data_IF_217812043190
#
_entry.id   IF_217812043190
#
_cell.length_a   1.000
_cell.length_b   1.000
_cell.length_c   1.000
_cell.angle_alpha   90.00
_cell.angle_beta   90.00
_cell.angle_gamma   90.00
#
_symmetry.space_group_name_H-M   'P 1'
#
loop_
_entity.id
_entity.type
_entity.pdbx_description
1 polymer ?
#
# COMPACT_ATOMS: atom_id res chain seq x y z
N UNK A 1 -1.66 -1.67 2.92
CA UNK A 1 -1.23 -0.77 3.68
C UNK A 1 -2.10 -0.60 5.41
N UNK A 2 -3.29 -0.15 5.55
CA UNK A 2 -3.75 0.15 6.42
C UNK A 2 -4.47 -0.74 6.62
N UNK A 3 -5.05 -2.03 6.23
CA UNK A 3 -5.40 -3.35 6.90
C UNK A 3 -6.69 -3.10 7.56
N UNK A 4 -7.68 -1.80 6.84
CA UNK A 4 -8.67 -1.42 7.50
C UNK A 4 -9.74 -2.74 7.79
N UNK A 5 -9.93 -3.39 6.69
CA UNK A 5 -11.15 -4.16 6.72
C UNK A 5 -10.87 -4.96 8.22
N UNK A 6 -9.24 -5.44 7.80
CA UNK A 6 -9.07 -6.29 9.23
C UNK A 6 -9.52 -5.63 10.41
N UNK A 7 -9.33 -4.60 10.74
CA UNK A 7 -9.63 -3.64 12.00
C UNK A 7 -11.09 -3.60 12.01
N UNK A 8 -11.82 -3.28 11.18
CA UNK A 8 -13.35 -3.77 10.90
C UNK A 8 -14.00 -4.63 11.87
N UNK A 9 -13.58 -5.92 11.12
CA UNK A 9 -13.78 -7.28 11.33
C UNK A 9 -13.50 -7.34 13.14
N UNK A 10 -12.63 -6.61 13.83
CA UNK A 10 -12.13 -6.66 15.47
C UNK A 10 -12.62 -6.04 16.15
N UNK A 11 -13.39 -4.55 15.82
CA UNK A 11 -14.10 -3.86 16.28
C UNK A 11 -15.71 -4.35 16.38
N UNK A 12 -16.14 -3.41 17.64
CA UNK A 12 -18.15 -3.65 17.41
C UNK A 12 -18.56 -2.61 17.38
N UNK A 13 -17.34 -1.02 17.34
CA UNK A 13 -18.21 0.02 17.72
C UNK A 13 -19.09 0.72 16.59
N UNK A 14 -20.32 0.95 16.05
CA UNK A 14 -20.54 1.25 14.25
C UNK A 14 -20.16 2.97 14.12
N UNK A 15 -19.83 3.52 15.23
CA UNK A 15 -19.27 5.04 14.96
C UNK A 15 -17.89 5.04 14.10
N UNK A 16 -17.00 3.98 14.88
CA UNK A 16 -15.48 3.83 14.93
C UNK A 16 -15.77 3.09 13.33
N UNK A 17 -16.55 1.41 13.30
CA UNK A 17 -16.88 1.33 11.69
C UNK A 17 -16.90 2.07 10.40
N UNK A 18 -18.39 2.95 10.66
CA UNK A 18 -18.18 4.09 9.89
C UNK A 18 -17.35 4.82 9.35
N UNK A 19 -16.50 5.32 10.34
CA UNK A 19 -15.07 6.21 10.18
C UNK A 19 -14.49 5.39 9.11
N UNK A 20 -13.79 4.13 9.47
CA UNK A 20 -12.99 3.48 9.02
C UNK A 20 -13.32 3.65 7.66
N UNK A 21 -14.87 2.90 7.20
CA UNK A 21 -15.13 3.04 5.80
C UNK A 21 -15.43 4.33 5.37
N UNK A 22 -15.30 5.37 5.38
CA UNK A 22 -15.15 6.79 4.88
C UNK A 22 -13.57 7.04 4.64
N UNK A 23 -12.95 6.08 5.53
CA UNK A 23 -11.27 6.60 5.13
C UNK A 23 -10.86 5.46 4.39
N UNK A 24 -11.30 3.97 3.89
CA UNK A 24 -10.77 3.73 3.00
C UNK A 24 -11.54 3.79 1.51
N UNK A 25 -12.45 4.92 1.81
CA UNK A 25 -13.07 5.54 0.35
C UNK A 25 -12.63 6.73 0.52
N UNK A 26 -11.67 6.94 1.08
CA UNK A 26 -10.89 8.36 0.90
C UNK A 26 -10.06 8.11 0.30
N UNK A 27 -9.59 8.49 -1.41
CA UNK A 27 -8.66 8.96 -2.52
C UNK A 27 -8.29 10.09 -2.15
N UNK A 28 -8.41 10.92 -1.84
CA UNK A 28 -8.03 12.27 -1.50
C UNK A 28 -7.01 13.16 -0.42
N UNK A 29 -7.33 12.18 0.61
CA UNK A 29 -6.82 13.15 1.72
C UNK A 29 -5.20 12.05 1.38
N UNK A 30 -3.98 12.97 2.26
CA UNK A 30 -2.80 12.45 1.97
C UNK A 30 -2.93 10.94 3.54
N UNK A 31 -2.24 9.98 3.10
CA UNK A 31 -2.47 8.62 3.62
C UNK A 31 -1.59 8.45 5.27
N UNK A 32 -0.94 9.89 5.20
CA UNK A 32 -0.35 9.83 6.84
C UNK A 32 -1.57 10.66 7.78
N UNK A 33 -1.93 11.20 6.89
CA UNK A 33 -3.81 12.02 8.05
C UNK A 33 -4.51 10.83 8.04
N UNK A 34 -5.14 9.63 7.03
CA UNK A 34 -5.93 9.12 6.99
C UNK A 34 -5.31 7.80 8.32
N UNK A 35 -4.24 7.51 8.11
CA UNK A 35 -3.45 6.88 9.58
C UNK A 35 -3.09 7.73 10.82
N UNK A 36 -2.92 8.70 10.96
CA UNK A 36 -3.02 9.18 12.19
C UNK A 36 -4.90 9.34 12.57
N UNK A 37 -6.06 9.16 12.00
CA UNK A 37 -6.97 8.80 12.63
C UNK A 37 -7.73 7.68 12.66
N UNK A 38 -6.55 6.66 12.10
CA UNK A 38 -6.86 5.01 11.96
C UNK A 38 -5.96 5.05 13.39
N UNK A 39 -5.23 5.93 13.84
CA UNK A 39 -3.92 5.57 14.89
C UNK A 39 -5.00 5.40 16.49
N UNK A 40 -6.01 7.01 16.14
CA UNK A 40 -6.96 7.12 17.28
C UNK A 40 -7.94 6.27 17.49
N UNK A 41 -8.63 5.89 16.33
CA UNK A 41 -9.64 4.55 16.21
C UNK A 41 -9.09 3.34 16.65
N UNK A 42 -7.40 2.92 17.16
CA UNK A 42 -6.92 2.10 17.63
C UNK A 42 -6.89 1.84 19.34
N UNK A 43 -6.00 3.30 19.22
CA UNK A 43 -5.54 3.73 20.34
C UNK A 43 -6.77 3.66 21.49
N UNK A 44 -7.94 3.46 21.16
CA UNK A 44 -9.31 3.08 21.82
C UNK A 44 -9.70 1.85 21.86
N UNK A 45 -8.91 1.21 21.55
CA UNK A 45 -9.67 -0.34 21.52
C UNK A 45 -8.88 -1.03 22.41
N UNK A 46 -9.45 -2.06 23.09
CA UNK A 46 -8.78 -3.20 24.04
C UNK A 46 -7.16 -3.45 23.58
N UNK A 47 -6.31 -3.63 24.49
CA UNK A 47 -4.94 -4.18 24.61
C UNK A 47 -4.97 -5.16 23.26
N UNK A 48 -5.46 -6.52 23.56
CA UNK A 48 -5.73 -7.26 22.34
C UNK A 48 -5.86 -6.93 21.00
N UNK A 49 -6.52 -6.22 20.93
CA UNK A 49 -7.38 -5.60 19.45
C UNK A 49 -6.10 -4.46 19.03
N UNK A 50 -5.65 -4.09 19.79
CA UNK A 50 -4.15 -3.08 19.50
C UNK A 50 -3.36 -3.80 18.65
N UNK A 51 -2.86 -5.07 19.59
CA UNK A 51 -2.19 -5.75 19.14
C UNK A 51 -2.03 -6.35 18.18
N UNK A 52 -3.11 -6.80 18.18
CA UNK A 52 -3.78 -8.00 16.80
C UNK A 52 -3.68 -6.78 15.28
N UNK A 53 -4.08 -6.11 15.79
CA UNK A 53 -3.68 -4.74 14.35
C UNK A 53 -2.14 -4.51 14.39
N UNK A 54 -1.35 -4.19 14.73
CA UNK A 54 -0.13 -3.93 14.77
C UNK A 54 0.55 -5.34 14.53
N UNK A 55 0.47 -6.49 14.83
CA UNK A 55 1.19 -7.84 14.17
C UNK A 55 0.25 -7.47 12.49
N UNK A 56 -0.85 -7.83 12.04
CA UNK A 56 -1.55 -7.59 11.12
C UNK A 56 -0.73 -7.02 9.92
N UNK A 57 -0.87 -5.55 10.60
CA UNK A 57 0.20 -4.19 9.74
C UNK A 57 1.53 -4.70 9.43
N UNK A 58 2.25 -5.15 10.13
CA UNK A 58 3.34 -5.38 10.64
C UNK A 58 3.93 -6.49 9.59
N UNK A 59 3.22 -8.02 9.37
CA UNK A 59 3.16 -8.98 8.63
C UNK A 59 3.22 -8.73 7.04
N UNK A 60 1.99 -7.49 6.82
CA UNK A 60 1.36 -7.26 5.50
C UNK A 60 2.43 -6.46 4.99
N UNK A 61 3.22 -5.57 5.71
CA UNK A 61 4.35 -4.60 5.05
C UNK A 61 5.34 -5.79 4.73
N UNK A 62 5.80 -6.80 5.92
CA UNK A 62 6.87 -7.53 5.42
C UNK A 62 6.63 -8.63 4.37
N UNK A 63 5.26 -8.87 4.19
CA UNK A 63 4.49 -9.69 3.50
C UNK A 63 5.00 -9.30 1.67
N UNK A 64 4.53 -7.64 1.60
CA UNK A 64 4.96 -6.72 0.50
C UNK A 64 6.35 -6.47 0.19
N UNK A 65 6.97 -6.38 1.07
CA UNK A 65 8.60 -5.90 0.93
C UNK A 65 9.00 -7.40 0.62
N UNK A 66 8.77 -8.68 0.59
CA UNK A 66 9.23 -9.80 0.55
C UNK A 66 8.73 -10.39 -1.07
N UNK A 67 7.43 -9.77 -1.83
CA UNK A 67 7.22 -9.95 -2.77
C UNK A 67 8.03 -8.80 -3.65
N UNK A 68 7.83 -8.01 -3.52
CA UNK A 68 8.92 -6.99 -4.36
C UNK A 68 10.34 -7.52 -4.37
N UNK A 69 10.87 -8.45 -3.56
CA UNK A 69 12.10 -8.74 -3.63
C UNK A 69 12.00 -9.83 -4.75
N UNK A 70 10.89 -10.53 -4.30
CA UNK A 70 11.26 -11.62 -5.65
C UNK A 70 11.28 -11.22 -7.18
N UNK A 71 9.83 -10.52 -6.80
CA UNK A 71 9.63 -9.58 -8.57
C UNK A 71 10.73 -9.28 -9.14
N UNK A 72 11.81 -8.41 -8.41
CA UNK A 72 12.69 -8.31 -8.91
C UNK A 72 13.77 -8.80 -8.90
N UNK A 73 13.81 -10.14 -8.67
CA UNK A 73 14.83 -11.17 -8.99
C UNK A 73 14.45 -11.54 -10.34
N UNK A 74 12.97 -12.06 -10.08
CA UNK A 74 12.15 -12.86 -11.35
C UNK A 74 12.42 -11.58 -13.03
N UNK A 75 12.08 -10.42 -12.95
CA UNK A 75 12.70 -9.75 -13.39
C UNK A 75 14.13 -9.63 -14.03
N UNK A 76 15.10 -9.51 -13.22
CA UNK A 76 16.48 -9.89 -13.77
C UNK A 76 16.79 -11.03 -14.50
N UNK A 77 16.42 -12.19 -13.98
CA UNK A 77 16.29 -13.58 -14.15
C UNK A 77 15.52 -13.18 -15.98
N UNK A 78 14.72 -12.55 -16.08
CA UNK A 78 13.73 -12.06 -17.47
C UNK A 78 14.79 -11.91 -18.08
N UNK A 79 16.36 -10.94 -17.80
CA UNK A 79 16.65 -10.12 -18.63
C UNK A 79 15.71 -9.17 -18.64
N UNK A 80 15.27 -8.16 -17.89
CA UNK A 80 14.53 -6.87 -17.52
C UNK A 80 15.95 -5.93 -17.72
N UNK A 81 15.89 -4.93 -18.19
CA UNK A 81 16.57 -3.50 -17.95
C UNK A 81 16.11 -3.00 -17.24
N UNK A 82 17.44 -2.21 -16.71
CA UNK A 82 17.52 -1.31 -15.58
C UNK A 82 15.95 -0.37 -15.35
N UNK A 83 15.35 0.02 -16.50
CA UNK A 83 14.29 0.76 -16.66
C UNK A 83 13.08 0.42 -16.03
N UNK A 84 13.01 -1.04 -16.02
CA UNK A 84 11.88 -1.97 -15.60
C UNK A 84 12.01 -2.16 -14.45
N UNK A 85 13.39 -2.37 -13.49
CA UNK A 85 13.81 -2.62 -12.37
C UNK A 85 13.63 -1.66 -11.63
N UNK A 86 14.39 0.11 -12.13
CA UNK A 86 14.15 0.84 -11.31
C UNK A 86 12.33 1.34 -11.41
N UNK A 87 11.26 1.20 -12.53
CA UNK A 87 10.11 1.36 -12.37
C UNK A 87 9.71 0.40 -11.85
N UNK A 88 9.58 -0.45 -11.14
CA UNK A 88 8.92 -1.93 -10.22
C UNK A 88 9.55 -1.16 -8.62
N UNK A 89 10.58 -0.94 -8.55
CA UNK A 89 10.79 -0.17 -7.15
C UNK A 89 10.15 1.03 -7.27
N UNK A 90 10.42 2.26 -7.47
CA UNK A 90 9.81 3.10 -8.17
C UNK A 90 7.72 3.52 -7.52
N UNK A 91 7.06 2.22 -8.34
CA UNK A 91 5.95 2.12 -7.86
C UNK A 91 5.64 1.47 -6.59
N UNK A 92 6.58 0.17 -6.53
CA UNK A 92 6.55 0.41 -4.56
C UNK A 92 6.69 1.20 -3.82
N UNK A 93 7.43 2.66 -3.57
CA UNK A 93 7.70 3.83 -3.31
C UNK A 93 7.02 4.38 -3.08
N UNK A 94 6.08 4.58 -4.42
CA UNK A 94 5.02 5.26 -4.42
C UNK A 94 3.80 4.97 -3.72
N UNK A 95 3.38 3.54 -3.78
CA UNK A 95 2.20 2.73 -3.31
C UNK A 95 2.46 3.41 -1.12
N UNK A 96 3.82 3.01 -0.77
CA UNK A 96 4.18 3.05 0.57
C UNK A 96 4.72 4.72 0.86
N UNK A 97 4.27 5.51 0.36
CA UNK A 97 4.62 7.38 0.21
C UNK A 97 3.35 7.82 1.14
N UNK A 98 3.34 7.70 2.48
CA UNK A 98 2.20 7.95 3.10
C UNK A 98 1.89 9.44 3.18
N UNK A 99 2.89 10.39 2.09
CA UNK A 99 2.55 11.98 2.13
C UNK A 99 1.51 12.13 1.39
N UNK A 100 1.90 11.22 0.03
CA UNK A 100 0.52 11.29 -0.94
C UNK A 100 -1.08 10.36 -0.71
N UNK A 101 -1.61 11.14 -1.46
CA UNK A 101 -3.36 10.17 -1.44
C UNK A 101 -3.56 9.05 -2.83
N UNK A 102 -4.25 8.54 -2.55
CA UNK A 102 -4.09 7.24 -3.38
C UNK A 102 -4.30 7.84 -5.07
N UNK A 103 -5.28 8.88 -5.20
CA UNK A 103 -5.23 9.85 -6.23
C UNK A 103 -3.79 10.54 -6.89
N UNK A 104 -3.24 11.15 -5.74
CA UNK A 104 -1.66 11.34 -6.06
C UNK A 104 -0.84 10.35 -6.46
N UNK A 105 -1.13 9.09 -5.58
CA UNK A 105 0.11 8.17 -5.98
C UNK A 105 -0.21 7.59 -7.41
N UNK A 106 -1.79 6.88 -8.11
CA UNK A 106 -1.95 6.46 -9.23
C UNK A 106 -2.01 7.43 -10.43
N UNK A 107 -1.60 8.94 -9.94
CA UNK A 107 -1.17 9.23 -10.93
C UNK A 107 0.38 9.73 -11.36
N UNK A 108 1.07 9.41 -10.24
CA UNK A 108 2.52 9.40 -10.36
C UNK A 108 2.60 7.93 -10.94
N UNK A 109 2.08 6.83 -10.47
CA UNK A 109 2.45 5.28 -11.05
C UNK A 109 2.21 5.49 -12.78
N UNK A 110 0.91 6.08 -13.41
CA UNK A 110 0.54 6.39 -14.26
C UNK A 110 1.89 7.19 -15.08
N UNK A 111 2.41 7.87 -14.57
CA UNK A 111 3.20 8.63 -14.85
C UNK A 111 4.67 7.58 -14.86
N UNK A 112 5.01 6.79 -13.89
CA UNK A 112 6.25 6.20 -14.29
C UNK A 112 5.92 5.01 -15.53
N UNK A 113 5.03 4.49 -15.60
CA UNK A 113 4.37 3.32 -16.86
C UNK A 113 4.77 4.45 -17.98
N UNK A 114 4.08 5.57 -18.23
CA UNK A 114 3.87 6.04 -19.54
C UNK A 114 5.48 6.25 -19.62
N UNK A 115 6.41 6.10 -18.96
CA UNK A 115 7.73 6.94 -19.55
C UNK A 115 8.74 5.59 -20.19
N UNK A 116 8.06 4.21 -20.00
CA UNK A 116 7.95 3.21 -20.34
C UNK A 116 8.38 3.22 -21.78
N UNK A 117 9.40 2.01 -22.47
CA UNK A 117 8.97 1.97 -23.80
C UNK A 117 7.99 0.59 -23.77
N UNK A 118 7.53 0.50 -25.09
CA UNK A 118 6.25 -0.21 -25.07
C UNK A 118 6.85 -1.71 -24.49
N UNK A 119 7.94 -2.12 -24.64
CA UNK A 119 8.42 -3.57 -24.11
C UNK A 119 8.94 -3.61 -22.59
N UNK A 120 9.31 -2.55 -22.25
CA UNK A 120 9.62 -2.17 -20.88
C UNK A 120 8.41 -2.44 -20.55
N UNK A 121 7.61 -1.76 -20.89
CA UNK A 121 6.06 -1.81 -20.21
C UNK A 121 5.44 -2.93 -20.16
N UNK A 122 5.05 -3.99 -21.39
CA UNK A 122 4.88 -5.68 -21.12
C UNK A 122 5.82 -6.10 -20.57
N UNK A 123 6.66 -5.60 -20.00
CA UNK A 123 8.28 -6.67 -19.19
C UNK A 123 7.39 -6.48 -17.99
N UNK A 124 6.85 -5.36 -17.62
CA UNK A 124 6.79 -4.39 -16.49
C UNK A 124 5.45 -5.27 -15.67
N UNK A 125 4.09 -5.14 -16.34
CA UNK A 125 3.10 -5.38 -16.49
C UNK A 125 2.67 -7.69 -16.49
N UNK A 126 3.94 -8.02 -16.70
CA UNK A 126 3.72 -9.66 -17.15
C UNK A 126 3.58 -9.92 -15.42
N UNK A 127 2.49 -10.45 -15.05
CA UNK A 127 2.50 -11.39 -14.03
C UNK A 127 2.84 -12.98 -14.54
#
# INVERSE_FOLDING_TARGET
LFEIDDLQRMITNPADIRTLEMLDDDKITPRSQIQQQINEIVARQPQSVQNAYNMIVQNDRAKEEAELRMELQELRMRGASTAVLNAKQKLYDIENDLSLSEMQADQQKMQVKSSLSVTDYMMLESD
#
